data_IF_703025123502
#
_entry.id   IF_703025123502
#
_cell.length_a   1.000
_cell.length_b   1.000
_cell.length_c   1.000
_cell.angle_alpha   90.00
_cell.angle_beta   90.00
_cell.angle_gamma   90.00
#
_symmetry.space_group_name_H-M   'P 1'
#
loop_
_entity.id
_entity.type
_entity.pdbx_description
1 polymer ?
#
# COMPACT_ATOMS: atom_id res chain seq x y z
N UNK A 1 4.95 17.44 6.68
CA UNK A 1 5.92 16.77 6.16
C UNK A 1 5.60 16.54 4.63
N UNK A 2 7.07 17.36 4.01
CA UNK A 2 6.44 17.11 2.57
C UNK A 2 6.53 15.10 1.82
N UNK A 3 6.34 14.67 0.49
CA UNK A 3 6.34 13.49 0.44
C UNK A 3 7.59 13.04 0.36
N UNK A 4 8.80 14.10 -0.03
CA UNK A 4 10.46 13.76 0.13
C UNK A 4 10.82 13.44 1.31
N UNK A 5 10.67 14.83 2.49
CA UNK A 5 10.91 14.27 3.65
C UNK A 5 9.77 13.03 4.28
N UNK A 6 9.25 12.49 3.84
CA UNK A 6 8.60 11.19 4.23
C UNK A 6 9.22 10.03 3.63
N UNK A 7 9.67 10.48 2.65
CA UNK A 7 10.18 8.98 1.78
C UNK A 7 11.57 8.82 2.39
N UNK A 8 12.25 10.16 2.33
CA UNK A 8 13.77 9.26 2.92
C UNK A 8 14.17 8.71 4.26
N UNK A 9 13.53 8.83 4.85
CA UNK A 9 13.53 7.27 6.09
C UNK A 9 12.91 5.93 5.67
N UNK A 10 11.83 6.19 4.34
CA UNK A 10 11.45 4.90 3.90
C UNK A 10 12.42 4.62 3.10
N UNK A 11 13.37 4.80 2.37
CA UNK A 11 14.32 4.57 1.74
C UNK A 11 15.39 4.27 2.20
N UNK A 12 15.90 4.87 3.12
CA UNK A 12 16.84 4.14 3.57
C UNK A 12 16.77 2.69 4.90
N UNK A 13 15.65 2.19 4.93
CA UNK A 13 15.33 0.96 5.07
C UNK A 13 15.13 0.38 4.07
N UNK A 14 14.49 0.86 3.22
CA UNK A 14 14.58 -0.12 2.13
C UNK A 14 16.04 -0.78 1.24
N UNK A 15 17.07 -0.10 1.35
CA UNK A 15 18.39 -0.41 1.33
C UNK A 15 18.83 -1.32 2.40
N UNK A 16 18.75 -1.66 3.39
CA UNK A 16 18.63 -2.88 4.81
C UNK A 16 17.69 -3.66 4.78
N UNK A 17 16.56 -3.36 4.14
CA UNK A 17 15.80 -4.60 4.17
C UNK A 17 14.65 -4.51 3.05
N UNK A 18 14.73 -5.68 2.61
CA UNK A 18 13.20 -6.32 1.51
C UNK A 18 12.16 -6.80 2.07
N UNK A 19 11.14 -5.59 1.75
CA UNK A 19 9.95 -6.13 2.00
C UNK A 19 9.03 -7.54 1.81
N UNK A 20 8.58 -8.01 2.68
CA UNK A 20 7.39 -9.26 2.30
C UNK A 20 6.53 -9.46 0.92
N UNK A 21 6.27 -7.71 0.67
CA UNK A 21 5.40 -7.18 -0.04
C UNK A 21 6.36 -6.89 -1.29
N UNK A 22 7.56 -6.89 -1.77
CA UNK A 22 8.50 -7.02 -2.83
C UNK A 22 8.11 -8.13 -3.71
N UNK A 23 8.08 -7.90 -4.81
CA UNK A 23 7.56 -8.70 -5.98
C UNK A 23 5.87 -9.61 -6.23
N UNK A 24 5.52 -9.03 -5.40
CA UNK A 24 3.92 -9.06 -4.97
C UNK A 24 2.75 -8.39 -6.16
N UNK A 25 2.47 -8.82 -7.37
CA UNK A 25 1.75 -8.04 -8.17
C UNK A 25 0.44 -7.33 -7.30
N UNK A 26 -0.20 -8.15 -6.21
CA UNK A 26 -1.71 -7.61 -5.52
C UNK A 26 -0.89 -6.24 -5.17
N UNK A 27 0.32 -6.10 -4.75
CA UNK A 27 0.23 -4.63 -3.85
C UNK A 27 0.17 -3.43 -4.93
N UNK A 28 0.41 -3.60 -6.29
CA UNK A 28 0.30 -2.53 -7.10
C UNK A 28 -0.96 -2.64 -8.26
N UNK A 29 -1.98 -3.70 -7.85
CA UNK A 29 -2.75 -4.00 -8.89
C UNK A 29 -4.10 -3.18 -8.34
N UNK A 30 -4.95 -2.53 -9.61
CA UNK A 30 -5.92 -2.07 -9.68
C UNK A 30 -7.09 -2.61 -9.44
N UNK A 31 -7.05 -4.00 -9.08
CA UNK A 31 -8.08 -4.86 -9.18
C UNK A 31 -7.73 -6.16 -7.68
N UNK A 32 -7.69 -5.46 -6.61
CA UNK A 32 -8.06 -6.18 -5.47
C UNK A 32 -9.40 -7.21 -5.16
N UNK A 33 -9.69 -8.36 -5.21
CA UNK A 33 -10.15 -9.48 -4.53
C UNK A 33 -10.26 -9.22 -3.00
N UNK A 34 -11.35 -9.49 -2.71
CA UNK A 34 -11.68 -9.47 -1.06
C UNK A 34 -10.24 -10.40 -0.58
N UNK A 35 -9.93 -11.70 -0.83
CA UNK A 35 -8.55 -12.43 -0.28
C UNK A 35 -7.54 -11.58 -0.60
N UNK A 36 -7.65 -10.94 -1.76
CA UNK A 36 -6.25 -10.44 -1.95
C UNK A 36 -6.17 -9.06 -0.70
N UNK A 37 -7.02 -8.55 -0.62
CA UNK A 37 -6.94 -7.38 0.33
C UNK A 37 -6.64 -7.88 1.65
N UNK A 38 -6.94 -9.31 2.29
CA UNK A 38 -7.25 -9.97 3.73
C UNK A 38 -5.63 -10.39 3.54
N UNK A 39 -4.89 -11.22 2.46
CA UNK A 39 -3.61 -11.35 2.07
C UNK A 39 -2.53 -10.67 2.21
N UNK A 40 -2.82 -8.94 1.38
CA UNK A 40 -2.09 -7.67 1.55
C UNK A 40 -2.16 -7.33 3.22
N UNK A 41 -2.90 -6.97 3.41
CA UNK A 41 -3.44 -6.98 5.64
C UNK A 41 -2.16 -7.82 6.15
N UNK A 42 -2.32 -9.18 5.97
CA UNK A 42 -1.73 -9.81 6.41
C UNK A 42 -0.30 -9.85 6.40
N UNK A 43 0.08 -9.75 5.09
CA UNK A 43 1.69 -8.97 4.97
C UNK A 43 2.13 -7.77 5.66
N UNK A 44 1.11 -7.14 5.97
CA UNK A 44 1.85 -5.81 6.04
C UNK A 44 1.11 -5.69 7.72
N UNK A 45 0.65 -6.46 8.15
CA UNK A 45 0.83 -6.47 9.92
C UNK A 45 2.04 -7.53 9.88
N UNK A 46 2.68 -7.79 9.67
CA UNK A 46 4.28 -8.52 10.05
C UNK A 46 5.16 -7.57 9.44
N UNK A 47 5.24 -6.67 8.74
CA UNK A 47 5.89 -6.20 8.29
C UNK A 47 6.94 -4.83 9.26
N UNK A 48 7.83 -5.00 9.10
CA UNK A 48 8.71 -4.14 10.37
C UNK A 48 9.51 -2.35 10.38
N UNK A 49 8.97 -2.37 8.72
CA UNK A 49 8.96 -1.21 7.89
C UNK A 49 7.12 -0.52 7.60
N UNK A 50 6.38 -0.99 8.26
CA UNK A 50 5.09 -0.57 7.94
C UNK A 50 4.40 0.59 8.23
N UNK A 51 5.02 1.32 9.28
CA UNK A 51 4.83 2.81 9.78
C UNK A 51 5.75 3.59 9.04
N UNK A 52 6.69 3.46 8.33
CA UNK A 52 7.67 4.33 7.46
C UNK A 52 6.46 4.40 6.36
N UNK A 53 5.89 2.73 5.54
CA UNK A 53 5.10 2.81 4.44
C UNK A 53 4.05 3.93 4.51
N UNK A 54 3.45 3.84 6.17
CA UNK A 54 2.75 4.54 6.14
C UNK A 54 2.31 6.19 5.93
N UNK A 55 3.65 6.51 6.51
CA UNK A 55 3.92 7.96 7.02
C UNK A 55 4.12 8.37 5.44
N UNK A 56 4.73 7.96 4.41
CA UNK A 56 5.09 8.17 3.21
C UNK A 56 3.12 8.45 2.64
N UNK A 57 2.74 6.80 2.54
CA UNK A 57 1.53 6.99 1.80
C UNK A 57 0.88 8.15 1.84
N UNK A 58 1.10 8.47 3.73
CA UNK A 58 -0.29 9.63 4.12
C UNK A 58 0.38 11.19 3.40
N UNK A 59 1.96 11.58 3.13
CA UNK A 59 2.58 12.21 2.76
C UNK A 59 2.31 12.39 1.48
N UNK A 60 2.64 11.72 0.81
CA UNK A 60 2.32 11.52 -0.68
C UNK A 60 1.09 11.64 -1.03
N UNK A 61 -0.11 11.54 -0.29
CA UNK A 61 -1.77 11.00 -0.75
C UNK A 61 -1.70 9.76 -2.37
N UNK A 62 -0.85 8.69 -1.70
CA UNK A 62 -1.30 7.83 -2.92
C UNK A 62 -2.39 7.53 -3.16
N UNK A 63 -3.29 7.37 -4.24
CA UNK A 63 -4.59 7.00 -4.88
C UNK A 63 -4.66 5.80 -5.48
N UNK A 64 -3.35 4.88 -5.58
CA UNK A 64 -3.56 3.30 -6.08
C UNK A 64 -2.50 2.45 -4.69
N UNK A 65 -2.76 1.16 -5.59
CA UNK A 65 -2.38 -0.04 -4.98
C UNK A 65 -2.28 0.09 -3.34
N UNK A 66 -1.94 -0.90 -2.61
CA UNK A 66 -1.59 -1.18 -1.28
C UNK A 66 -0.78 -0.96 -0.25
N UNK A 67 -1.10 -0.21 0.69
CA UNK A 67 0.02 0.28 1.46
C UNK A 67 -0.34 0.62 2.78
N UNK A 68 0.75 -0.38 3.70
CA UNK A 68 0.58 -0.30 5.41
C UNK A 68 -0.54 -0.93 5.96
N UNK A 69 -1.60 -2.13 5.41
CA UNK A 69 -2.35 -2.13 5.82
C UNK A 69 -4.01 -1.79 5.13
N UNK A 70 -3.64 -1.12 4.18
CA UNK A 70 -4.87 -0.18 3.58
C UNK A 70 -4.81 -0.28 1.60
N UNK A 71 -5.64 -0.84 1.51
CA UNK A 71 -5.98 -0.04 -0.28
C UNK A 71 -6.58 0.75 -0.43
N UNK A 72 -5.50 2.02 -1.47
CA UNK A 72 -5.36 3.32 -1.96
C UNK A 72 -6.22 3.18 -3.11
N UNK A 73 -6.69 1.98 -3.75
CA UNK A 73 -7.29 2.08 -4.92
C UNK A 73 -8.70 3.07 -4.80
N UNK A 74 -8.64 3.44 -5.95
CA UNK A 74 -10.02 4.28 -6.23
C UNK A 74 -11.35 3.08 -5.52
N UNK A 75 -11.99 3.17 -5.10
CA UNK A 75 -13.21 2.01 -4.90
C UNK A 75 -14.57 2.39 -5.96
N UNK A 76 -14.10 1.50 -7.13
CA UNK A 76 -14.94 1.07 -8.27
C UNK A 76 -16.39 2.06 -7.28
N UNK A 77 -16.90 2.83 -7.93
CA UNK A 77 -18.61 3.69 -7.37
C UNK A 77 -19.25 2.78 -8.41
N UNK A 78 -19.55 1.54 -7.71
CA UNK A 78 -20.77 0.69 -8.45
C UNK A 78 -21.24 1.26 -9.23
N UNK A 79 -21.47 1.06 -10.56
CA UNK A 79 -22.19 1.47 -11.24
C UNK A 79 -23.82 1.43 -10.98
N UNK A 80 -24.82 1.91 -10.81
CA UNK A 80 -25.83 2.11 -10.01
C UNK A 80 -26.63 2.18 -11.46
N UNK A 81 -26.99 0.80 -12.11
CA UNK A 81 -27.32 0.50 -13.18
C UNK A 81 -27.86 -0.70 -14.26
N UNK A 82 -28.34 -1.61 -13.85
CA UNK A 82 -28.74 -2.98 -14.99
C UNK A 82 -29.23 -3.89 -14.08
N UNK A 83 -30.04 -4.32 -13.64
CA UNK A 83 -31.59 -4.21 -14.94
C UNK A 83 -32.61 -4.00 -13.32
#
# INVERSE_FOLDING_TARGET
MSPDEAYAPLAAALEDYVPPCNGWDMFTSDWLTDEDREQCSSICAGCPIADLCRTYATAAKVDSGFWAGNDHSPKRRRAKGAS
#
